data_IF_108034308539
#
_entry.id   IF_108034308539
#
_cell.length_a   1.000
_cell.length_b   1.000
_cell.length_c   1.000
_cell.angle_alpha   90.00
_cell.angle_beta   90.00
_cell.angle_gamma   90.00
#
_symmetry.space_group_name_H-M   'P 1'
#
loop_
_entity.id
_entity.type
_entity.pdbx_description
1 polymer ?
#
# COMPACT_ATOMS: atom_id res chain seq x y z
N UNK A 1 6.66 -12.83 -11.76
CA UNK A 1 7.06 -13.73 -10.40
C UNK A 1 7.60 -13.03 -9.44
N UNK A 2 7.37 -12.88 -8.36
CA UNK A 2 8.21 -11.95 -7.57
C UNK A 2 8.58 -13.00 -6.75
N UNK A 3 9.83 -12.36 -6.07
CA UNK A 3 10.44 -13.35 -5.06
C UNK A 3 11.61 -12.58 -4.38
N UNK A 4 12.55 -13.06 -3.93
CA UNK A 4 13.75 -12.10 -2.88
C UNK A 4 14.37 -11.31 -3.27
N UNK A 5 15.43 -10.14 -3.29
CA UNK A 5 16.45 -9.52 -3.84
C UNK A 5 15.83 -8.55 -4.84
N UNK A 6 16.19 -8.66 -5.94
CA UNK A 6 15.73 -7.57 -7.21
C UNK A 6 14.48 -8.32 -7.83
N UNK A 7 13.88 -9.23 -7.40
CA UNK A 7 12.43 -9.99 -7.88
C UNK A 7 11.63 -9.32 -6.93
N UNK A 8 11.99 -8.91 -5.91
CA UNK A 8 11.08 -8.49 -4.70
C UNK A 8 9.81 -7.38 -4.87
N UNK A 9 9.02 -7.45 -4.84
CA UNK A 9 8.04 -6.25 -5.01
C UNK A 9 8.45 -4.65 -4.13
N UNK A 10 9.07 -4.82 -3.21
CA UNK A 10 9.72 -3.31 -2.75
C UNK A 10 10.88 -2.96 -3.81
N UNK A 11 11.40 -3.85 -4.44
CA UNK A 11 12.40 -3.85 -5.62
C UNK A 11 12.15 -3.00 -6.72
N UNK A 12 10.67 -2.78 -7.00
CA UNK A 12 9.91 -1.89 -8.28
C UNK A 12 9.17 -0.56 -7.21
N UNK A 13 8.93 -0.38 -6.09
CA UNK A 13 8.42 0.31 -5.79
C UNK A 13 8.87 1.88 -5.32
N UNK A 14 8.17 2.81 -6.07
CA UNK A 14 8.01 4.00 -5.81
C UNK A 14 7.66 5.36 -4.89
N UNK A 15 8.37 6.39 -4.89
CA UNK A 15 7.20 7.28 -3.85
C UNK A 15 5.95 7.95 -4.50
N UNK A 16 5.00 7.39 -3.73
CA UNK A 16 3.53 7.94 -3.95
C UNK A 16 3.04 6.25 -4.93
N UNK A 17 3.78 5.21 -4.57
CA UNK A 17 2.81 4.20 -5.13
C UNK A 17 2.04 4.00 -4.22
N UNK A 18 0.75 3.23 -4.68
CA UNK A 18 -0.28 2.48 -3.54
C UNK A 18 -0.26 1.56 -3.35
N UNK A 19 -0.15 1.32 -2.34
CA UNK A 19 0.08 -0.67 -2.09
C UNK A 19 -0.74 -1.15 -0.74
N UNK A 20 -0.99 -2.57 -1.27
CA UNK A 20 -2.03 -3.38 0.03
C UNK A 20 -0.61 -4.12 0.74
N UNK A 21 -0.79 -4.22 1.73
CA UNK A 21 -0.12 -4.89 2.84
C UNK A 21 -0.60 -5.35 3.86
N UNK A 22 -0.45 -6.50 4.43
CA UNK A 22 -1.08 -7.46 5.44
C UNK A 22 -0.67 -6.55 6.86
N UNK A 23 -1.99 -7.01 7.66
CA UNK A 23 -1.78 -6.30 9.30
C UNK A 23 -2.20 -7.53 9.91
N UNK A 24 -2.26 -7.51 11.45
CA UNK A 24 -2.49 -8.75 12.53
C UNK A 24 -1.32 -9.98 12.15
N UNK A 25 -2.47 -10.99 12.24
CA UNK A 25 -1.58 -12.62 12.40
C UNK A 25 -1.58 -12.91 10.99
N UNK A 26 -0.58 -13.39 10.24
CA UNK A 26 -0.98 -13.85 9.40
C UNK A 26 0.68 -15.28 9.36
N UNK A 27 0.67 -16.02 7.95
CA UNK A 27 1.31 -16.89 8.28
C UNK A 27 2.90 -17.28 6.81
N UNK A 28 3.76 -17.43 7.71
CA UNK A 28 4.89 -17.36 6.72
C UNK A 28 5.50 -18.60 7.05
N UNK A 29 5.73 -19.43 5.82
CA UNK A 29 6.39 -20.76 5.51
C UNK A 29 5.46 -21.82 6.23
N UNK A 30 4.01 -21.67 7.01
CA UNK A 30 3.38 -22.32 8.41
C UNK A 30 3.55 -21.96 9.45
N UNK A 31 4.27 -21.00 9.75
CA UNK A 31 4.73 -20.13 10.85
C UNK A 31 3.40 -19.12 11.03
N UNK A 32 2.87 -18.66 12.01
CA UNK A 32 2.49 -17.49 12.57
C UNK A 32 3.10 -16.53 12.47
N UNK A 33 3.23 -15.38 12.39
CA UNK A 33 4.44 -14.23 12.43
C UNK A 33 2.84 -12.60 12.50
N UNK A 34 3.38 -11.72 13.41
CA UNK A 34 2.65 -10.68 13.69
C UNK A 34 1.57 -10.90 14.91
N UNK A 35 1.41 -9.51 14.98
CA UNK A 35 0.27 -9.44 16.25
C UNK A 35 -1.23 -8.78 15.77
N UNK A 36 -2.55 -9.40 16.38
CA UNK A 36 -3.59 -8.74 16.09
C UNK A 36 -4.74 -9.68 14.83
N UNK A 37 -5.96 -9.15 14.65
CA UNK A 37 -6.35 -9.80 13.67
C UNK A 37 -6.06 -9.87 12.44
N UNK A 38 -6.04 -11.13 11.55
CA UNK A 38 -5.39 -10.83 10.04
C UNK A 38 -6.42 -9.83 9.70
N UNK A 39 -5.60 -9.37 8.31
CA UNK A 39 -6.10 -8.10 7.88
C UNK A 39 -5.53 -7.19 6.71
N UNK A 40 -6.03 -6.95 6.07
CA UNK A 40 -5.26 -5.97 4.53
C UNK A 40 -5.51 -4.63 5.02
N UNK A 41 -4.61 -4.01 4.64
CA UNK A 41 -4.95 -2.74 4.31
C UNK A 41 -4.17 -1.43 3.78
N UNK A 42 -4.83 -0.45 3.14
CA UNK A 42 -4.05 0.29 2.19
C UNK A 42 -2.81 1.59 2.37
N UNK A 43 -2.04 1.25 1.82
CA UNK A 43 -0.95 2.68 1.97
C UNK A 43 -0.66 3.13 0.52
N UNK A 44 -0.11 4.60 0.74
CA UNK A 44 0.33 5.54 -0.28
C UNK A 44 2.05 5.36 -0.11
N UNK A 45 3.31 4.39 -0.61
CA UNK A 45 4.61 5.06 -0.11
C UNK A 45 4.78 6.36 -0.25
N UNK A 46 5.80 6.90 0.93
CA UNK A 46 6.28 7.60 1.06
C UNK A 46 7.78 7.61 0.83
N UNK A 47 8.18 6.90 1.88
CA UNK A 47 9.51 6.25 1.68
C UNK A 47 10.09 4.42 2.03
N UNK A 48 11.10 4.17 1.19
CA UNK A 48 11.78 3.07 1.50
C UNK A 48 12.93 3.16 2.46
N UNK A 49 13.11 2.72 3.63
CA UNK A 49 14.46 2.61 4.59
C UNK A 49 15.12 1.23 4.42
N UNK A 50 16.49 1.51 4.46
CA UNK A 50 16.83 -0.08 5.10
C UNK A 50 17.45 0.52 5.96
N UNK A 51 17.25 -0.25 7.59
CA UNK A 51 18.24 0.03 8.87
C UNK A 51 18.67 -1.09 9.10
N UNK A 52 20.17 -0.94 9.09
CA UNK A 52 21.15 -1.73 9.46
C UNK A 52 21.31 -1.88 10.75
N UNK A 53 21.29 -2.85 11.43
CA UNK A 53 22.13 -3.36 12.93
C UNK A 53 23.19 -4.09 12.23
N UNK A 54 23.42 -4.49 13.61
CA UNK A 54 24.94 -4.79 13.69
C UNK A 54 25.23 -5.74 12.89
N UNK A 55 24.18 -6.92 12.34
CA UNK A 55 24.36 -8.26 11.96
C UNK A 55 23.33 -8.75 11.20
N UNK A 56 22.29 -7.64 11.06
CA UNK A 56 20.90 -7.57 10.36
C UNK A 56 20.50 -6.35 9.28
N UNK A 57 19.99 -6.45 8.45
CA UNK A 57 19.69 -5.65 7.27
C UNK A 57 17.90 -5.77 6.97
N UNK A 58 16.73 -4.84 7.65
CA UNK A 58 15.64 -4.26 7.98
C UNK A 58 15.14 -3.60 7.08
N UNK A 59 14.20 -3.47 5.82
CA UNK A 59 13.43 -3.16 5.38
C UNK A 59 12.37 -2.44 6.12
N UNK A 60 11.96 -0.99 5.95
CA UNK A 60 10.85 -0.46 6.71
C UNK A 60 10.11 0.23 5.21
N UNK A 61 8.97 0.32 5.00
CA UNK A 61 8.32 1.00 4.17
C UNK A 61 7.41 1.89 4.88
N UNK A 62 7.47 3.21 4.56
CA UNK A 62 6.53 4.18 5.48
C UNK A 62 6.14 4.96 4.22
N UNK A 63 4.80 4.92 4.86
CA UNK A 63 3.70 5.67 4.27
C UNK A 63 2.32 6.29 4.67
N UNK A 64 1.54 6.46 3.79
CA UNK A 64 0.54 7.09 4.81
C UNK A 64 -0.82 6.37 4.41
N UNK A 65 -2.06 5.82 5.62
CA UNK A 65 -2.88 5.21 5.44
C UNK A 65 -3.67 5.05 4.40
N UNK A 66 -4.49 4.55 3.44
CA UNK A 66 -5.43 4.83 2.85
C UNK A 66 -6.89 4.24 2.91
N UNK A 67 -7.85 5.13 2.60
CA UNK A 67 -9.36 3.72 2.98
C UNK A 67 -9.45 3.60 1.29
N UNK A 68 -10.52 2.52 1.17
CA UNK A 68 -11.18 2.49 -0.38
C UNK A 68 -12.67 2.84 0.10
N UNK A 69 -12.80 3.58 -0.67
CA UNK A 69 -14.40 4.19 -0.26
C UNK A 69 -14.83 4.05 -1.79
N UNK A 70 -16.58 3.53 -1.76
CA UNK A 70 -17.23 3.12 -3.04
C UNK A 70 -18.34 4.03 -2.83
N UNK A 71 -18.40 4.93 -3.99
CA UNK A 71 -19.45 6.05 -4.01
C UNK A 71 -20.83 4.95 -4.03
N UNK A 72 -21.45 5.38 -2.70
CA UNK A 72 -23.22 4.60 -2.14
C UNK A 72 -23.93 5.11 -3.25
N UNK A 73 -23.94 5.97 -4.14
CA UNK A 73 -25.08 6.78 -4.71
C UNK A 73 -25.10 6.48 -6.02
N UNK A 74 -23.65 5.86 -6.49
CA UNK A 74 -23.74 5.47 -8.30
C UNK A 74 -22.51 4.11 -7.95
N UNK A 75 -23.16 3.00 -8.09
CA UNK A 75 -22.54 1.63 -7.63
C UNK A 75 -21.82 1.29 -9.17
N UNK A 76 -21.87 2.41 -9.77
CA UNK A 76 -20.93 1.99 -11.28
C UNK A 76 -19.64 3.23 -11.28
N UNK A 77 -19.72 4.07 -10.41
CA UNK A 77 -18.55 4.76 -9.80
C UNK A 77 -17.35 4.20 -9.55
N UNK A 78 -16.12 4.25 -10.50
CA UNK A 78 -14.71 3.37 -9.49
C UNK A 78 -14.69 3.98 -8.32
N UNK A 79 -14.35 2.95 -7.53
CA UNK A 79 -13.63 3.15 -6.21
C UNK A 79 -12.66 4.19 -6.14
N UNK A 80 -12.87 4.55 -4.68
CA UNK A 80 -11.39 5.70 -4.81
C UNK A 80 -10.59 5.84 -3.56
N UNK A 81 -9.60 5.99 -3.58
CA UNK A 81 -8.59 5.65 -2.51
C UNK A 81 -8.68 7.32 -1.54
N UNK A 82 -9.21 7.48 -0.07
CA UNK A 82 -9.34 8.55 0.33
C UNK A 82 -7.89 8.48 1.14
N UNK A 83 -6.84 9.27 1.69
CA UNK A 83 -5.59 9.43 2.14
C UNK A 83 -6.52 9.90 3.79
N UNK A 84 -6.12 9.20 4.78
CA UNK A 84 -6.62 9.50 6.44
C UNK A 84 -5.08 10.50 6.61
N UNK A 85 -5.46 11.87 6.80
CA UNK A 85 -4.59 13.06 7.02
C UNK A 85 -3.69 12.72 8.35
N UNK A 86 -2.67 12.41 8.37
CA UNK A 86 -1.43 12.67 8.93
C UNK A 86 -1.64 11.21 9.89
N UNK A 87 -2.28 10.19 9.49
CA UNK A 87 -2.20 8.73 9.91
C UNK A 87 -0.90 8.09 9.14
N UNK A 88 -0.07 8.25 10.01
CA UNK A 88 1.66 7.42 8.99
C UNK A 88 1.53 5.89 9.73
N UNK A 89 2.02 5.42 8.65
CA UNK A 89 2.26 3.69 8.72
C UNK A 89 4.01 3.45 8.15
N UNK A 90 3.96 2.00 9.39
CA UNK A 90 5.14 1.59 8.88
C UNK A 90 4.79 0.05 8.43
N UNK A 91 5.12 -0.55 7.46
CA UNK A 91 5.35 -2.05 7.57
C UNK A 91 6.60 -2.76 6.74
N UNK A 92 6.89 -3.53 7.15
CA UNK A 92 7.79 -4.68 6.79
C UNK A 92 7.91 -5.09 5.25
N UNK A 93 8.83 -5.32 4.20
CA UNK A 93 8.65 -5.76 2.92
C UNK A 93 8.01 -7.04 2.88
N UNK A 94 8.14 -7.79 3.76
CA UNK A 94 7.33 -9.19 3.76
C UNK A 94 6.17 -8.96 4.49
N UNK A 95 5.30 -7.87 4.34
CA UNK A 95 3.84 -7.22 4.44
C UNK A 95 3.37 -7.32 3.38
N UNK A 96 3.72 -6.50 2.40
CA UNK A 96 4.01 -6.26 1.19
C UNK A 96 3.06 -7.25 0.01
N UNK A 97 1.84 -7.32 -0.35
CA UNK A 97 1.15 -7.86 -1.23
C UNK A 97 0.72 -7.36 -2.24
N UNK A 98 1.21 -6.33 -2.60
CA UNK A 98 0.98 -6.11 -4.36
C UNK A 98 0.58 -4.19 -4.54
N UNK A 99 1.54 -3.86 -5.24
CA UNK A 99 1.01 -2.28 -5.88
C UNK A 99 -0.09 -2.16 -6.91
N UNK A 100 -1.17 -1.24 -6.46
CA UNK A 100 -2.08 -1.42 -7.03
C UNK A 100 -2.42 0.27 -8.01
N UNK A 101 -2.77 -0.68 -9.15
CA UNK A 101 -2.35 0.04 -10.30
C UNK A 101 -3.50 1.48 -10.18
N UNK A 102 -3.03 2.81 -10.08
CA UNK A 102 -4.13 4.02 -9.50
C UNK A 102 -3.72 5.36 -10.76
N UNK A 103 -5.00 6.04 -11.09
CA UNK A 103 -4.20 7.25 -11.23
C UNK A 103 -4.38 8.22 -10.71
N UNK A 104 -4.01 9.06 -10.54
CA UNK A 104 -4.13 10.59 -9.76
C UNK A 104 -5.39 11.54 -9.94
N UNK A 105 -6.65 11.96 -9.43
CA UNK A 105 -7.27 12.48 -9.62
C UNK A 105 -7.32 14.04 -9.62
N UNK A 106 -7.00 14.61 -9.98
CA UNK A 106 -6.17 16.02 -10.50
C UNK A 106 -7.31 16.64 -10.24
N UNK A 107 -8.42 16.83 -8.75
CA UNK A 107 -9.39 18.26 -8.81
C UNK A 107 -8.95 19.10 -8.53
N UNK A 108 -8.08 19.88 -8.34
CA UNK A 108 -7.88 21.20 -7.95
C UNK A 108 -6.38 21.95 -8.66
N UNK A 109 -6.37 23.17 -8.70
CA UNK A 109 -4.91 23.97 -8.96
C UNK A 109 -4.74 23.90 -8.01
N UNK A 110 -3.51 22.99 -7.56
CA UNK A 110 -2.98 23.27 -6.56
C UNK A 110 -2.49 21.86 -5.85
N UNK A 111 -2.86 21.00 -6.54
CA UNK A 111 -2.55 19.14 -5.58
C UNK A 111 -1.79 18.98 -6.78
N UNK A 112 -0.56 18.58 -6.54
CA UNK A 112 0.47 18.17 -6.82
C UNK A 112 0.41 16.25 -6.26
N UNK A 113 1.19 15.73 -7.13
CA UNK A 113 1.27 14.36 -6.40
C UNK A 113 1.62 13.75 -5.25
N UNK A 114 2.85 14.75 -4.79
CA UNK A 114 2.67 15.13 -3.33
C UNK A 114 1.76 15.37 -2.50
N UNK A 115 0.32 16.49 -2.78
CA UNK A 115 0.23 16.88 -2.17
C UNK A 115 -1.11 15.94 -1.19
N UNK A 116 -1.32 16.47 -0.04
CA UNK A 116 -2.15 15.57 1.35
C UNK A 116 -2.93 15.55 0.33
N UNK A 117 -4.30 15.96 0.01
CA UNK A 117 -5.19 16.00 -0.32
C UNK A 117 -5.86 15.32 -1.84
N UNK A 118 -4.95 14.69 -2.17
CA UNK A 118 -4.68 14.22 -3.69
C UNK A 118 -5.72 12.83 -3.81
N UNK A 119 -6.47 12.56 -4.44
CA UNK A 119 -7.63 11.13 -4.59
C UNK A 119 -6.99 10.41 -6.03
N UNK A 120 -6.73 8.94 -5.32
CA UNK A 120 -6.52 8.16 -6.40
C UNK A 120 -7.93 7.30 -7.04
N UNK A 121 -8.12 7.04 -8.52
CA UNK A 121 -8.98 6.18 -8.84
C UNK A 121 -8.06 4.87 -9.86
N UNK A 122 -8.77 3.91 -8.74
CA UNK A 122 -8.20 2.76 -9.77
C UNK A 122 -8.44 2.23 -11.00
N UNK A 123 -7.35 2.20 -11.58
CA UNK A 123 -7.32 1.94 -13.06
C UNK A 123 -8.20 0.64 -13.86
N UNK A 124 -8.09 -0.50 -13.18
CA UNK A 124 -8.86 -1.61 -13.30
C UNK A 124 -9.22 -2.37 -11.89
N UNK A 125 -10.76 -2.44 -12.18
CA UNK A 125 -11.54 -3.49 -11.52
C UNK A 125 -11.06 -4.38 -10.59
N UNK A 126 -10.37 -5.33 -11.22
CA UNK A 126 -10.03 -6.56 -10.72
C UNK A 126 -8.93 -7.12 -10.44
N UNK A 127 -7.93 -6.05 -9.93
CA UNK A 127 -6.99 -6.00 -8.89
C UNK A 127 -7.72 -6.50 -7.72
N UNK A 128 -8.57 -6.80 -7.11
CA UNK A 128 -8.97 -7.49 -6.05
C UNK A 128 -8.86 -8.85 -5.86
N UNK A 129 -9.04 -9.46 -7.27
CA UNK A 129 -8.73 -11.14 -7.46
C UNK A 129 -7.73 -11.60 -7.40
N UNK A 130 -6.60 -10.58 -7.47
CA UNK A 130 -4.71 -11.10 -7.06
C UNK A 130 -4.53 -11.19 -5.42
N UNK A 131 -5.60 -10.51 -4.24
CA UNK A 131 -5.74 -10.80 -3.30
C UNK A 131 -6.10 -11.89 -2.48
N UNK A 132 -6.58 -13.41 -3.23
CA UNK A 132 -6.51 -14.50 -2.81
C UNK A 132 -5.37 -15.77 -3.12
#
# INVERSE_FOLDING_TARGET
MYGRGERHLTAVLDENDVVVYQTGTWLVDGVSVGEGRAGFAYAQVETIQLVWTHNCEHGVVRGLALELVHDKDNADSPPIFVRHQFDQIEFGPEQLLAKIPVEWVNDSQGETKASCRALVSVNDQHWQDFLV
#
